data_IF_323750262424
#
_entry.id   IF_323750262424
#
_cell.length_a   1.000
_cell.length_b   1.000
_cell.length_c   1.000
_cell.angle_alpha   90.00
_cell.angle_beta   90.00
_cell.angle_gamma   90.00
#
_symmetry.space_group_name_H-M   'P 1'
#
loop_
_entity.id
_entity.type
_entity.pdbx_description
1 polymer ?
#
# COMPACT_ATOMS: atom_id res chain seq x y z
N UNK A 1 -12.71 22.16 29.67
CA UNK A 1 -14.10 22.43 29.10
C UNK A 1 -13.90 22.31 27.83
N UNK A 2 -14.62 21.80 27.12
CA UNK A 2 -14.89 20.74 25.81
C UNK A 2 -14.41 19.72 26.04
N UNK A 3 -14.78 18.66 26.58
CA UNK A 3 -14.50 17.13 26.28
C UNK A 3 -14.91 16.74 25.19
N UNK A 4 -14.61 16.99 24.40
CA UNK A 4 -14.72 16.57 22.96
C UNK A 4 -14.56 14.96 23.37
N UNK A 5 -15.39 14.10 23.43
CA UNK A 5 -15.34 12.74 23.34
C UNK A 5 -15.07 12.00 22.26
N UNK A 6 -14.95 10.78 22.17
CA UNK A 6 -15.33 9.79 21.27
C UNK A 6 -16.60 9.99 21.03
N UNK A 7 -17.46 10.38 21.52
CA UNK A 7 -18.71 9.54 20.82
C UNK A 7 -19.26 11.29 20.56
N UNK A 8 -18.69 12.25 20.95
CA UNK A 8 -19.24 13.67 19.88
C UNK A 8 -18.54 13.71 18.18
N UNK A 9 -17.48 13.18 18.60
CA UNK A 9 -16.31 12.52 17.38
C UNK A 9 -17.23 12.07 16.21
N UNK A 10 -17.68 10.71 16.97
CA UNK A 10 -18.22 9.69 16.18
C UNK A 10 -19.76 10.14 15.57
N UNK A 11 -20.40 10.84 16.58
CA UNK A 11 -21.22 11.71 15.74
C UNK A 11 -21.42 13.20 15.43
N UNK A 12 -20.44 13.37 15.15
CA UNK A 12 -20.03 14.24 13.43
C UNK A 12 -19.85 13.75 12.28
N UNK A 13 -18.78 13.10 12.68
CA UNK A 13 -18.25 12.09 11.60
C UNK A 13 -19.61 11.33 10.99
N UNK A 14 -20.87 11.20 11.66
CA UNK A 14 -21.37 10.27 11.01
C UNK A 14 -22.53 10.97 10.35
N UNK A 15 -22.77 12.30 10.70
CA UNK A 15 -23.19 13.46 9.91
C UNK A 15 -22.44 13.86 8.36
N UNK A 16 -21.37 13.87 8.34
CA UNK A 16 -20.34 14.42 7.55
C UNK A 16 -20.44 13.07 6.31
N UNK A 17 -20.40 11.81 6.93
CA UNK A 17 -20.94 10.57 5.91
C UNK A 17 -22.32 11.00 5.23
N UNK A 18 -23.18 11.19 6.21
CA UNK A 18 -24.51 11.49 5.57
C UNK A 18 -24.77 12.65 4.22
N UNK A 19 -24.00 13.87 4.35
CA UNK A 19 -23.49 14.71 3.51
C UNK A 19 -22.52 14.54 2.37
N UNK A 20 -21.65 13.64 2.49
CA UNK A 20 -20.34 13.67 2.05
C UNK A 20 -20.59 11.95 1.24
N UNK A 21 -21.46 11.53 1.46
CA UNK A 21 -21.57 10.23 1.51
C UNK A 21 -20.52 8.80 1.57
N UNK A 22 -20.54 7.97 2.38
CA UNK A 22 -19.63 6.50 3.06
C UNK A 22 -18.32 6.24 1.47
N UNK A 23 -18.64 6.61 0.43
CA UNK A 23 -17.82 5.97 -0.85
C UNK A 23 -16.97 7.75 -1.21
N UNK A 24 -17.07 8.84 -0.35
CA UNK A 24 -15.87 9.73 -0.85
C UNK A 24 -15.03 9.69 0.09
N UNK A 25 -15.10 9.06 1.26
CA UNK A 25 -14.34 9.09 2.60
C UNK A 25 -13.04 8.52 1.83
N UNK A 26 -12.77 7.27 1.66
CA UNK A 26 -11.86 6.48 0.78
C UNK A 26 -11.74 6.94 -0.16
N UNK A 27 -12.45 7.66 -0.73
CA UNK A 27 -11.40 8.36 -2.57
C UNK A 27 -10.44 9.66 -1.74
N UNK A 28 -11.01 10.10 -0.71
CA UNK A 28 -10.17 11.36 -0.34
C UNK A 28 -8.84 10.88 0.94
N UNK A 29 -9.07 9.59 1.43
CA UNK A 29 -8.67 9.13 2.13
C UNK A 29 -7.32 8.65 1.09
N UNK A 30 -7.30 7.87 0.11
CA UNK A 30 -6.39 7.47 -1.01
C UNK A 30 -5.73 8.32 -1.25
N UNK A 31 -6.37 9.28 -2.25
CA UNK A 31 -5.10 10.60 -2.99
C UNK A 31 -4.04 11.17 -0.86
N UNK A 32 -4.92 11.83 -0.25
CA UNK A 32 -4.11 12.47 1.03
C UNK A 32 -3.01 11.57 1.47
N UNK A 33 -3.63 10.10 1.75
CA UNK A 33 -3.00 8.75 2.16
C UNK A 33 -1.46 8.99 1.51
N UNK A 34 -1.66 8.55 0.14
CA UNK A 34 -0.66 8.75 -0.97
C UNK A 34 0.47 9.98 -0.74
N UNK A 35 -0.31 11.21 -0.73
CA UNK A 35 0.38 12.31 -0.55
C UNK A 35 1.38 12.09 0.52
N UNK A 36 0.62 11.94 1.84
CA UNK A 36 1.13 11.76 3.08
C UNK A 36 2.43 10.73 3.31
N UNK A 37 2.04 9.56 2.02
CA UNK A 37 3.19 8.17 2.17
C UNK A 37 4.75 8.71 1.12
N UNK A 38 4.19 9.98 0.42
CA UNK A 38 5.25 10.02 -0.37
C UNK A 38 6.18 11.73 0.34
N UNK A 39 5.46 12.17 1.28
CA UNK A 39 5.60 13.40 2.20
C UNK A 39 6.89 12.27 3.50
N UNK A 40 6.06 11.36 3.95
CA UNK A 40 7.20 10.82 5.16
C UNK A 40 8.33 10.00 4.45
N UNK A 41 8.29 9.70 2.77
CA UNK A 41 9.45 8.97 2.66
C UNK A 41 10.72 9.75 1.92
N UNK A 42 9.82 11.73 2.07
CA UNK A 42 10.81 12.80 1.57
C UNK A 42 11.42 12.98 2.77
N UNK A 43 11.57 12.58 4.11
CA UNK A 43 11.60 13.18 5.25
C UNK A 43 12.24 12.49 6.33
N UNK A 44 11.89 11.15 5.78
CA UNK A 44 12.89 10.17 6.29
C UNK A 44 13.94 9.01 5.70
N UNK A 45 14.25 9.68 4.63
CA UNK A 45 15.16 9.17 3.74
C UNK A 45 15.30 10.31 2.21
N UNK A 46 16.59 11.04 2.56
CA UNK A 46 17.04 11.86 1.44
C UNK A 46 17.58 11.26 0.76
N UNK A 47 17.65 10.50 0.57
CA UNK A 47 18.56 8.98 -0.69
C UNK A 47 18.45 7.84 -1.06
N UNK A 48 17.25 7.74 -0.27
CA UNK A 48 16.76 6.34 -1.17
C UNK A 48 15.00 6.42 -2.03
N UNK A 49 15.43 6.87 -3.20
CA UNK A 49 14.61 6.32 -4.24
C UNK A 49 14.27 4.52 -3.96
N UNK A 50 13.27 4.14 -2.74
CA UNK A 50 12.80 3.20 -3.64
C UNK A 50 11.67 3.14 -4.74
N UNK A 51 12.18 2.96 -6.08
CA UNK A 51 11.06 2.72 -6.48
C UNK A 51 9.92 1.38 -6.61
N UNK A 52 8.36 1.75 -7.12
CA UNK A 52 7.28 1.30 -6.62
C UNK A 52 7.85 -0.07 -7.27
N UNK A 53 7.93 -0.98 -5.89
CA UNK A 53 7.80 -2.53 -6.38
C UNK A 53 6.69 -3.10 -7.05
N UNK A 54 7.30 -3.66 -8.03
CA UNK A 54 6.59 -3.89 -9.18
C UNK A 54 5.31 -4.78 -8.97
N UNK A 55 4.30 -5.53 -9.03
CA UNK A 55 3.79 -6.38 -8.39
C UNK A 55 3.74 -7.72 -8.54
N UNK A 56 5.03 -8.17 -9.25
CA UNK A 56 4.79 -9.26 -10.34
C UNK A 56 6.25 -9.50 -9.82
N UNK A 57 7.22 -9.82 -8.70
CA UNK A 57 8.19 -11.06 -8.46
C UNK A 57 7.58 -12.00 -8.49
N UNK A 58 7.72 -12.98 -9.40
CA UNK A 58 7.75 -14.35 -9.67
C UNK A 58 8.40 -15.06 -8.39
N UNK A 59 8.31 -15.73 -7.32
CA UNK A 59 9.19 -16.34 -6.45
C UNK A 59 9.53 -17.44 -6.74
N UNK A 60 10.25 -18.28 -6.83
CA UNK A 60 10.74 -19.86 -6.87
C UNK A 60 10.19 -20.36 -5.41
N UNK A 61 9.00 -21.19 -5.64
CA UNK A 61 8.56 -21.95 -4.11
C UNK A 61 9.74 -22.85 -3.47
N UNK A 62 10.80 -23.28 -4.16
CA UNK A 62 11.59 -24.08 -3.67
C UNK A 62 13.05 -23.69 -2.72
N UNK A 63 13.08 -22.34 -3.65
CA UNK A 63 14.35 -21.72 -3.39
C UNK A 63 14.06 -20.31 -2.99
N UNK A 64 12.96 -19.89 -3.10
CA UNK A 64 12.53 -18.37 -2.37
C UNK A 64 13.26 -17.20 -3.25
N UNK A 65 13.61 -17.28 -4.53
CA UNK A 65 14.79 -16.15 -4.86
C UNK A 65 13.73 -15.60 -6.39
N UNK A 66 14.07 -14.56 -6.36
CA UNK A 66 13.23 -13.64 -7.62
C UNK A 66 13.63 -14.50 -8.63
N UNK A 67 12.61 -14.53 -9.51
CA UNK A 67 12.96 -15.34 -11.04
C UNK A 67 12.17 -14.21 -11.93
N UNK A 68 13.32 -13.81 -12.84
CA UNK A 68 13.04 -12.85 -14.12
C UNK A 68 12.14 -13.55 -14.82
N UNK A 69 11.21 -13.15 -15.44
CA UNK A 69 10.11 -13.50 -16.50
C UNK A 69 10.38 -14.26 -17.49
N UNK A 70 11.44 -14.42 -18.04
CA UNK A 70 12.36 -14.58 -19.25
C UNK A 70 12.58 -15.68 -19.00
N UNK A 71 12.82 -16.33 -17.85
CA UNK A 71 13.82 -18.05 -17.66
C UNK A 71 12.59 -18.64 -17.04
N UNK A 72 12.01 -20.10 -18.09
CA UNK A 72 10.99 -20.49 -17.97
C UNK A 72 11.57 -22.26 -17.21
N UNK A 73 13.05 -21.92 -16.59
CA UNK A 73 13.42 -23.06 -15.65
C UNK A 73 14.13 -22.37 -14.52
N UNK A 74 14.40 -22.47 -13.18
CA UNK A 74 15.39 -22.12 -12.25
C UNK A 74 16.35 -22.36 -12.59
N UNK A 75 17.38 -21.49 -12.94
CA UNK A 75 18.97 -22.06 -13.34
C UNK A 75 19.70 -22.71 -11.99
N UNK A 76 19.27 -22.73 -10.58
CA UNK A 76 19.80 -22.85 -9.28
C UNK A 76 18.87 -24.50 -8.76
N UNK A 77 17.87 -24.69 -9.32
CA UNK A 77 17.31 -26.03 -8.54
C UNK A 77 16.71 -26.74 -10.26
N UNK A 78 16.97 -26.29 -11.56
CA UNK A 78 16.44 -27.28 -12.47
C UNK A 78 15.12 -27.77 -12.46
N UNK A 79 14.13 -27.39 -11.45
CA UNK A 79 12.53 -27.44 -11.60
C UNK A 79 11.96 -26.12 -12.49
N UNK A 80 10.88 -27.29 -13.10
CA UNK A 80 10.33 -26.03 -13.82
C UNK A 80 9.31 -25.29 -13.41
N UNK A 81 9.12 -24.07 -13.39
CA UNK A 81 8.14 -22.70 -13.08
C UNK A 81 6.71 -24.00 -12.49
N UNK A 82 5.96 -23.97 -12.24
CA UNK A 82 4.81 -24.40 -11.53
C UNK A 82 3.77 -23.14 -11.53
N UNK A 83 3.05 -22.80 -12.61
CA UNK A 83 2.65 -21.56 -13.07
C UNK A 83 1.37 -21.09 -11.34
#
# INVERSE_FOLDING_TARGET
MFGLGMPELLIILLIALLIFGAAKLPQIGSSLGGAIREFKKSFESPGKEVPPAPPDELVCSQCRRPLQKEWSACPHCGTKREA
#
